data_IF_824133946270
#
_entry.id   IF_824133946270
#
_cell.length_a   1.000
_cell.length_b   1.000
_cell.length_c   1.000
_cell.angle_alpha   90.00
_cell.angle_beta   90.00
_cell.angle_gamma   90.00
#
_symmetry.space_group_name_H-M   'P 1'
#
loop_
_entity.id
_entity.type
_entity.pdbx_description
1 polymer ?
#
# COMPACT_ATOMS: atom_id res chain seq x y z
N UNK A 1 7.93 -9.43 13.52
CA UNK A 1 7.50 -9.23 12.11
C UNK A 1 7.57 -7.35 12.63
N UNK A 2 8.29 -7.32 11.35
CA UNK A 2 8.72 -5.77 10.93
C UNK A 2 7.98 -5.67 9.62
N UNK A 3 6.81 -4.71 9.84
CA UNK A 3 5.82 -4.42 8.27
C UNK A 3 6.12 -3.04 8.27
N UNK A 4 6.34 -2.31 6.91
CA UNK A 4 6.71 -1.15 6.54
C UNK A 4 5.87 -0.77 4.98
N UNK A 5 4.71 0.15 5.21
CA UNK A 5 3.93 0.05 4.14
C UNK A 5 3.92 1.49 3.14
N UNK A 6 4.55 1.43 2.32
CA UNK A 6 4.82 2.60 1.86
C UNK A 6 3.79 2.88 0.72
N UNK A 7 3.20 4.36 1.33
CA UNK A 7 1.42 4.16 0.96
C UNK A 7 1.24 5.51 0.77
N UNK A 8 0.64 5.81 -0.46
CA UNK A 8 0.02 6.97 -0.61
C UNK A 8 -1.40 7.66 0.45
N UNK A 9 -1.11 8.71 0.84
CA UNK A 9 -2.23 9.51 1.34
C UNK A 9 -3.82 9.52 0.91
N UNK A 10 -3.46 9.65 -0.45
CA UNK A 10 -5.23 10.05 -1.36
C UNK A 10 -5.09 8.56 -2.20
N UNK A 11 -4.98 7.33 -2.08
CA UNK A 11 -4.81 6.33 -2.83
C UNK A 11 -6.05 4.73 -2.42
N UNK A 12 -6.95 4.45 -3.18
CA UNK A 12 -7.84 3.30 -2.91
C UNK A 12 -7.29 2.30 -2.51
N UNK A 13 -6.18 1.67 -3.21
CA UNK A 13 -5.42 0.46 -3.01
C UNK A 13 -4.44 0.91 -1.40
N UNK A 14 -3.75 2.04 -1.22
CA UNK A 14 -3.44 2.50 0.16
C UNK A 14 -4.15 2.14 0.71
N UNK A 15 -5.31 2.80 1.08
CA UNK A 15 -6.63 2.13 2.12
C UNK A 15 -7.05 0.70 2.64
N UNK A 16 -7.08 0.46 0.91
CA UNK A 16 -7.09 -1.44 1.35
C UNK A 16 -6.02 -2.27 2.11
N UNK A 17 -4.70 -1.26 1.91
CA UNK A 17 -4.02 -2.31 2.81
C UNK A 17 -3.93 -1.71 4.38
N UNK A 18 -4.28 -0.50 4.79
CA UNK A 18 -4.50 0.19 5.81
C UNK A 18 -5.38 -0.38 7.00
N UNK A 19 -6.54 -0.46 5.92
CA UNK A 19 -7.70 -1.37 6.36
C UNK A 19 -7.76 -2.60 6.90
N UNK A 20 -6.80 -3.63 6.12
CA UNK A 20 -5.99 -4.75 6.42
C UNK A 20 -5.31 -4.93 8.06
N UNK A 21 -4.46 -4.11 7.58
CA UNK A 21 -3.33 -4.32 8.67
C UNK A 21 -4.41 -3.50 10.16
N UNK A 22 -5.08 -3.12 10.00
CA UNK A 22 -6.20 -2.13 11.05
C UNK A 22 -7.01 -3.68 11.28
N UNK A 23 -7.39 -4.80 10.63
CA UNK A 23 -8.43 -5.80 10.49
C UNK A 23 -7.62 -6.51 12.04
N UNK A 24 -6.07 -6.94 11.46
CA UNK A 24 -5.59 -7.84 12.00
C UNK A 24 -4.85 -6.89 13.39
N UNK A 25 -4.97 -5.56 13.86
CA UNK A 25 -4.38 -4.93 14.54
C UNK A 25 -3.36 -5.41 14.21
N UNK A 26 -2.25 -5.13 13.85
CA UNK A 26 -0.58 -5.51 12.89
C UNK A 26 0.34 -4.33 13.52
N UNK A 27 1.20 -4.14 14.13
CA UNK A 27 1.92 -2.63 14.00
C UNK A 27 2.82 -2.92 13.08
N UNK A 28 2.31 -1.82 11.53
CA UNK A 28 2.91 -1.20 10.63
C UNK A 28 3.70 -0.03 10.94
N UNK A 29 4.66 0.67 10.11
CA UNK A 29 5.19 1.47 9.67
C UNK A 29 4.33 2.16 8.74
N UNK A 30 3.28 3.32 8.56
CA UNK A 30 2.65 4.30 7.63
C UNK A 30 4.53 4.86 6.79
N UNK A 31 4.66 4.61 6.15
CA UNK A 31 5.44 5.55 5.16
C UNK A 31 4.92 5.98 3.81
N UNK A 32 4.75 7.21 4.54
CA UNK A 32 4.47 8.58 3.59
C UNK A 32 4.93 8.74 2.51
N UNK A 33 5.07 8.28 1.35
CA UNK A 33 6.54 8.40 0.18
C UNK A 33 5.58 9.90 -0.90
N UNK A 34 4.56 10.63 -0.70
CA UNK A 34 4.31 11.54 -1.36
C UNK A 34 4.86 13.13 -0.72
N UNK A 35 4.78 13.49 0.87
CA UNK A 35 5.52 14.43 1.44
C UNK A 35 6.79 14.19 1.39
N UNK A 36 7.63 12.95 1.39
CA UNK A 36 9.17 12.82 1.89
C UNK A 36 9.93 11.99 0.93
N UNK A 37 10.68 12.68 -0.07
CA UNK A 37 11.39 12.57 -1.30
C UNK A 37 12.17 10.87 -0.98
N UNK A 38 12.71 11.19 0.36
CA UNK A 38 14.03 9.80 0.78
C UNK A 38 13.26 8.77 0.92
N UNK A 39 11.78 9.06 1.40
CA UNK A 39 11.30 7.87 1.75
C UNK A 39 10.67 7.21 0.13
N UNK A 40 10.42 8.21 -0.54
CA UNK A 40 10.29 7.53 -2.23
C UNK A 40 11.31 6.84 -3.01
N UNK A 41 12.32 7.66 -2.55
CA UNK A 41 13.65 7.02 -3.08
C UNK A 41 13.98 5.46 -2.12
N UNK A 42 13.97 5.04 -1.15
CA UNK A 42 14.16 3.69 -0.66
C UNK A 42 12.86 3.06 -0.87
N UNK A 43 11.60 3.81 -1.19
CA UNK A 43 10.37 2.61 -1.77
C UNK A 43 11.23 2.20 -3.30
N UNK A 44 11.69 2.78 -4.08
CA UNK A 44 12.18 2.97 -5.71
C UNK A 44 13.08 1.39 -5.44
N UNK A 45 14.19 1.87 -4.71
CA UNK A 45 15.06 1.34 -5.08
C UNK A 45 15.49 0.08 -4.10
N UNK A 46 14.29 -0.25 -3.15
CA UNK A 46 13.84 -1.61 -2.36
C UNK A 46 12.91 -2.17 -3.27
N UNK A 47 11.71 -1.86 -4.30
CA UNK A 47 10.78 -2.58 -4.81
C UNK A 47 11.03 -2.48 -6.40
N UNK A 48 11.82 -1.90 -6.77
CA UNK A 48 12.52 -2.01 -7.75
C UNK A 48 11.74 -0.90 -8.69
N UNK A 49 10.58 -0.30 -8.17
CA UNK A 49 9.45 0.14 -9.29
C UNK A 49 8.92 1.73 -8.38
N UNK A 50 8.63 2.17 -9.41
CA UNK A 50 7.61 3.76 -8.60
C UNK A 50 6.54 3.36 -8.04
N UNK A 51 6.08 2.27 -8.49
CA UNK A 51 4.32 2.14 -8.15
C UNK A 51 4.09 1.92 -6.66
N UNK A 52 2.38 2.29 -6.23
CA UNK A 52 2.24 2.18 -4.81
C UNK A 52 0.98 1.59 -4.91
N UNK A 53 0.54 0.81 -4.17
CA UNK A 53 1.12 0.29 -2.63
C UNK A 53 2.62 -0.66 -2.99
N UNK A 54 3.14 -0.32 -1.65
CA UNK A 54 4.38 -1.73 -1.47
C UNK A 54 4.58 -1.40 0.06
N UNK A 55 4.64 -2.84 0.42
CA UNK A 55 4.43 -3.43 1.94
C UNK A 55 5.79 -4.07 1.66
N UNK A 56 6.96 -3.72 2.96
CA UNK A 56 7.77 -4.71 2.91
C UNK A 56 7.28 -5.33 4.59
N UNK A 57 7.43 -7.14 4.00
CA UNK A 57 6.98 -8.17 5.83
C UNK A 57 8.13 -8.46 5.64
N UNK A 58 9.06 -8.85 6.97
CA UNK A 58 10.39 -9.24 7.70
C UNK A 58 11.35 -9.31 6.47
N UNK A 59 11.29 -8.42 5.48
CA UNK A 59 12.46 -8.23 4.38
C UNK A 59 11.64 -8.37 3.43
N UNK A 60 10.70 -9.18 3.03
CA UNK A 60 10.02 -9.42 1.96
C UNK A 60 9.60 -8.08 1.54
N UNK A 61 9.98 -7.49 0.59
CA UNK A 61 8.98 -6.72 -0.40
C UNK A 61 7.81 -6.97 -1.47
N UNK A 62 6.82 -6.66 -1.00
CA UNK A 62 5.68 -6.86 -1.45
C UNK A 62 5.59 -5.62 -2.68
N UNK A 63 5.86 -5.64 -3.76
CA UNK A 63 5.12 -4.02 -4.97
C UNK A 63 4.45 -4.67 -5.77
N UNK A 64 3.24 -3.66 -5.48
CA UNK A 64 2.00 -3.08 -6.54
C UNK A 64 1.13 -4.19 -5.85
N UNK A 65 1.10 -4.16 -4.51
CA UNK A 65 -0.20 -5.13 -3.89
C UNK A 65 -1.16 -4.22 -3.20
N UNK A 66 -2.94 -5.32 -3.87
CA UNK A 66 -3.47 -4.75 -3.17
C UNK A 66 -3.89 -4.94 -1.52
N UNK A 67 -4.88 -4.82 -0.79
CA UNK A 67 -5.26 -5.58 0.49
C UNK A 67 -5.06 -6.55 0.98
N UNK A 68 -5.89 -7.20 -0.28
CA UNK A 68 -6.35 -9.12 -0.24
C UNK A 68 -4.91 -9.94 -0.65
N UNK A 69 -4.14 -9.23 -1.28
CA UNK A 69 -2.90 -9.94 -1.58
C UNK A 69 -1.93 -10.11 -0.20
N UNK A 70 -1.98 -8.97 0.45
CA UNK A 70 -1.47 -8.49 1.69
C UNK A 70 -1.77 -9.66 2.79
N UNK A 71 -2.66 -9.31 2.93
CA UNK A 71 -3.76 -10.65 4.06
C UNK A 71 -3.77 -11.75 3.46
N UNK A 72 -3.97 -12.26 2.13
CA UNK A 72 -3.37 -13.72 1.73
C UNK A 72 -2.04 -14.00 2.05
N UNK A 73 -0.72 -13.00 1.59
CA UNK A 73 0.54 -13.38 1.54
C UNK A 73 0.43 -13.68 3.47
N UNK A 74 -0.02 -12.69 4.31
CA UNK A 74 -0.21 -12.85 5.52
C UNK A 74 -0.55 -14.36 6.25
N UNK A 75 -1.84 -14.60 5.57
CA UNK A 75 -2.24 -16.18 6.22
C UNK A 75 -1.31 -17.15 5.19
N UNK A 76 -0.88 -17.04 4.00
CA UNK A 76 0.20 -18.60 3.43
C UNK A 76 1.49 -18.30 4.31
N UNK A 77 1.67 -17.33 5.44
CA UNK A 77 3.09 -17.44 5.89
C UNK A 77 2.85 -17.35 7.66
N UNK A 78 1.42 -17.60 7.59
CA UNK A 78 1.16 -18.09 9.15
C UNK A 78 1.49 -16.96 10.25
N UNK A 79 1.66 -16.10 9.59
CA UNK A 79 2.02 -14.62 10.19
C UNK A 79 0.37 -13.83 10.90
N UNK A 80 -0.44 -14.36 10.57
CA UNK A 80 -1.82 -13.84 11.05
C UNK A 80 -2.79 -15.06 11.33
N UNK A 81 -3.88 -15.19 12.12
CA UNK A 81 -4.54 -15.92 12.16
C UNK A 81 -6.02 -15.60 11.34
N UNK A 82 -6.61 -16.55 10.68
CA UNK A 82 -7.97 -16.10 10.16
C UNK A 82 -9.26 -15.55 11.04
N UNK A 83 -9.47 -14.51 10.40
CA UNK A 83 -10.27 -13.38 11.42
C UNK A 83 -11.45 -13.39 10.67
N UNK A 84 -12.57 -13.52 10.80
CA UNK A 84 -14.03 -13.09 10.46
C UNK A 84 -14.16 -11.96 10.57
N UNK A 85 -12.79 -10.70 10.75
CA UNK A 85 -13.38 -9.15 11.15
C UNK A 85 -13.93 -8.72 10.09
N UNK A 86 -15.25 -8.55 9.92
CA UNK A 86 -15.80 -7.62 8.42
C UNK A 86 -15.01 -6.26 8.21
N UNK A 87 -14.43 -5.95 7.06
CA UNK A 87 -13.85 -4.51 6.38
C UNK A 87 -15.04 -4.07 6.10
N UNK A 88 -15.27 -2.81 6.55
CA UNK A 88 -16.59 -1.70 6.34
C UNK A 88 -16.00 -0.85 4.81
N UNK A 89 -14.82 -1.49 4.76
CA UNK A 89 -13.60 -0.16 3.25
C UNK A 89 -13.63 -1.87 2.37
N UNK A 90 -13.65 -1.87 0.38
CA UNK A 90 -13.26 -2.33 0.06
C UNK A 90 -11.72 -2.29 -0.09
N UNK A 91 -11.24 -3.49 0.08
CA UNK A 91 -9.77 -3.58 0.09
C UNK A 91 -8.82 -4.18 -1.19
N UNK A 92 -9.46 -4.26 -2.40
CA UNK A 92 -9.55 -4.35 -3.60
C UNK A 92 -10.33 -3.28 -4.40
N UNK A 93 -10.67 -2.39 -4.13
CA UNK A 93 -10.85 -1.08 -5.36
C UNK A 93 -9.65 -0.65 -5.37
N UNK A 94 -9.29 -0.34 -6.66
CA UNK A 94 -8.21 0.80 -7.31
C UNK A 94 -9.22 2.13 -7.09
N UNK A 95 -8.15 3.07 -7.26
CA UNK A 95 -8.57 4.56 -7.84
C UNK A 95 -9.16 3.93 -8.74
N UNK A 96 -10.55 4.31 -9.54
CA UNK A 96 -11.45 4.56 -10.70
C UNK A 96 -10.47 5.29 -11.58
N UNK A 97 -9.93 5.09 -13.09
CA UNK A 97 -9.38 5.59 -13.98
C UNK A 97 -9.53 6.98 -14.03
N UNK A 98 -10.45 7.52 -13.31
CA UNK A 98 -10.83 8.94 -13.68
C UNK A 98 -10.00 9.67 -12.08
N UNK A 99 -9.74 8.94 -11.32
CA UNK A 99 -8.67 9.46 -10.08
C UNK A 99 -7.40 9.79 -10.52
N UNK A 100 -7.01 8.62 -10.86
CA UNK A 100 -5.32 8.54 -11.83
C UNK A 100 -5.60 9.76 -12.40
N UNK A 101 -6.40 10.20 -13.81
CA UNK A 101 -6.46 11.22 -14.63
C UNK A 101 -6.33 12.34 -14.06
N UNK A 102 -7.16 12.81 -12.97
CA UNK A 102 -6.69 14.26 -12.40
C UNK A 102 -5.68 14.25 -11.62
N UNK A 103 -5.02 13.18 -11.12
CA UNK A 103 -3.33 13.65 -11.09
C UNK A 103 -2.57 13.94 -12.09
N UNK A 104 -3.03 12.73 -13.10
CA UNK A 104 -1.83 12.75 -14.45
C UNK A 104 -1.65 14.40 -14.98
N UNK A 105 -3.08 15.12 -14.96
CA UNK A 105 -3.53 16.17 -15.77
C UNK A 105 -3.03 17.52 -15.26
N UNK A 106 -2.25 17.58 -14.08
CA UNK A 106 -1.23 18.39 -13.40
C UNK A 106 -0.36 18.32 -13.59
N UNK A 107 -0.07 18.18 -14.73
CA UNK A 107 1.82 18.30 -15.57
C UNK A 107 1.46 19.42 -16.05
N UNK A 108 1.15 20.06 -15.95
CA UNK A 108 1.19 21.82 -16.58
C UNK A 108 2.84 22.15 -16.84
N UNK A 109 3.19 21.12 -18.32
CA UNK A 109 4.11 21.67 -19.27
C UNK A 109 3.96 22.80 -19.89
N UNK A 110 4.45 23.71 -19.37
CA UNK A 110 4.41 24.93 -19.38
C UNK A 110 6.04 24.82 -20.55
N UNK A 111 5.66 24.43 -21.78
CA UNK A 111 6.83 24.80 -23.09
C UNK A 111 5.53 25.42 -23.96
#
# INVERSE_FOLDING_TARGET
MKIKAYLKPHCGWSNGVRAIMRKYNLAYEDIDIINNRDNYAEMVQKSGQPLSPCVEVDGVMLADVSGEEVENYLLSNDLVKPSDAQLDIPTNQGCSDEEHAKMATKTIRFF
#
